data_IF_247439831765
#
_entry.id   IF_247439831765
#
_cell.length_a   1.000
_cell.length_b   1.000
_cell.length_c   1.000
_cell.angle_alpha   90.00
_cell.angle_beta   90.00
_cell.angle_gamma   90.00
#
_symmetry.space_group_name_H-M   'P 1'
#
loop_
_entity.id
_entity.type
_entity.pdbx_description
1 polymer ?
#
# COMPACT_ATOMS: atom_id res chain seq x y z
N UNK A 1 -15.57 -4.08 26.23
CA UNK A 1 -14.98 -2.60 25.54
C UNK A 1 -15.61 -2.46 24.49
N UNK A 2 -16.65 -2.06 24.25
CA UNK A 2 -17.08 -1.51 22.45
C UNK A 2 -15.19 -0.86 21.80
N UNK A 3 -15.36 -1.49 20.58
CA UNK A 3 -14.54 -1.01 19.80
C UNK A 3 -14.72 0.76 19.56
N UNK A 4 -14.31 1.67 19.88
CA UNK A 4 -13.62 2.78 19.67
C UNK A 4 -14.81 3.58 19.44
N UNK A 5 -15.90 3.95 20.51
CA UNK A 5 -16.64 4.81 20.45
C UNK A 5 -17.90 5.07 19.42
N UNK A 6 -17.88 3.57 18.32
CA UNK A 6 -18.41 3.60 17.09
C UNK A 6 -20.23 4.42 17.17
N UNK A 7 -20.60 4.79 16.54
CA UNK A 7 -21.67 5.53 16.67
C UNK A 7 -22.75 4.84 15.91
N UNK A 8 -22.07 3.96 15.16
CA UNK A 8 -23.04 3.02 13.97
C UNK A 8 -23.50 1.51 14.92
N UNK A 9 -24.61 1.44 14.54
CA UNK A 9 -25.10 -0.16 14.49
C UNK A 9 -24.63 -1.00 13.92
N UNK A 10 -23.95 -2.38 13.78
CA UNK A 10 -23.51 -3.42 13.07
C UNK A 10 -24.68 -3.01 11.79
N UNK A 11 -25.72 -3.15 11.87
CA UNK A 11 -26.67 -3.29 10.94
C UNK A 11 -26.93 -1.88 10.01
N UNK A 12 -26.76 -1.13 10.85
CA UNK A 12 -26.27 0.76 9.85
C UNK A 12 -24.95 0.40 8.98
N UNK A 13 -23.82 -0.31 10.03
CA UNK A 13 -22.82 -0.43 8.86
C UNK A 13 -22.57 -1.19 8.25
N UNK A 14 -23.18 -2.54 8.00
CA UNK A 14 -23.35 -3.71 6.80
C UNK A 14 -24.19 -2.79 5.93
N UNK A 15 -25.57 -2.13 6.03
CA UNK A 15 -26.52 -1.80 4.59
C UNK A 15 -26.21 -0.44 4.31
N UNK A 16 -25.74 0.49 5.19
CA UNK A 16 -25.58 2.08 4.46
C UNK A 16 -24.16 2.32 4.53
N UNK A 17 -23.09 2.53 5.90
CA UNK A 17 -21.67 2.95 5.72
C UNK A 17 -20.84 1.93 4.23
N UNK A 18 -20.80 0.72 5.00
CA UNK A 18 -19.64 0.44 4.49
C UNK A 18 -19.76 -0.01 2.47
N UNK A 19 -21.37 -0.12 2.41
CA UNK A 19 -21.71 -0.14 0.51
C UNK A 19 -21.34 1.34 -0.23
N UNK A 20 -21.48 2.24 0.64
CA UNK A 20 -20.92 3.32 0.41
C UNK A 20 -19.67 4.06 0.55
N UNK A 21 -18.71 3.35 0.95
CA UNK A 21 -17.12 3.18 0.97
C UNK A 21 -16.81 2.15 0.11
N UNK A 22 -17.33 1.15 -0.38
CA UNK A 22 -17.21 -0.14 -1.46
C UNK A 22 -17.51 0.84 -2.94
N UNK A 23 -17.93 1.49 -3.21
CA UNK A 23 -18.73 2.26 -4.09
C UNK A 23 -17.56 3.49 -4.82
N UNK A 24 -17.41 3.58 -3.37
CA UNK A 24 -16.07 5.13 -3.54
C UNK A 24 -14.66 4.22 -3.96
N UNK A 25 -14.46 3.00 -3.32
CA UNK A 25 -13.24 2.23 -4.02
C UNK A 25 -13.15 1.96 -4.95
N UNK A 26 -14.47 1.42 -5.73
CA UNK A 26 -14.52 0.83 -7.08
C UNK A 26 -14.79 1.93 -8.15
N UNK A 27 -14.90 2.97 -8.11
CA UNK A 27 -14.87 4.04 -8.73
C UNK A 27 -13.24 4.37 -8.77
N UNK A 28 -12.79 4.26 -7.78
CA UNK A 28 -11.26 4.83 -7.99
C UNK A 28 -10.77 3.32 -8.31
N UNK A 29 -10.74 2.48 -8.24
CA UNK A 29 -10.09 1.46 -9.25
C UNK A 29 -10.45 1.28 -10.41
N UNK A 30 -11.21 2.06 -11.22
CA UNK A 30 -11.85 2.48 -12.72
C UNK A 30 -10.68 3.27 -13.25
N UNK A 31 -10.21 3.99 -12.20
CA UNK A 31 -8.23 4.92 -12.85
C UNK A 31 -7.60 4.51 -11.81
N UNK A 32 -6.70 4.09 -11.40
CA UNK A 32 -5.80 4.02 -10.76
C UNK A 32 -4.81 5.07 -11.39
N UNK A 33 -3.81 4.95 -10.61
CA UNK A 33 -2.75 5.93 -10.67
C UNK A 33 -1.48 4.96 -10.41
N UNK A 34 -0.48 5.13 -11.79
CA UNK A 34 0.41 4.77 -12.11
C UNK A 34 1.34 4.59 -10.55
N UNK A 35 2.00 3.41 -10.15
CA UNK A 35 2.88 3.42 -8.88
C UNK A 35 4.29 4.36 -9.16
N UNK A 36 4.40 4.09 -10.71
CA UNK A 36 5.90 4.81 -11.42
C UNK A 36 5.68 6.50 -10.83
N UNK A 37 4.39 7.32 -10.52
CA UNK A 37 4.35 8.24 -10.07
C UNK A 37 4.86 8.45 -8.50
N UNK A 38 4.77 7.57 -7.74
CA UNK A 38 5.26 7.73 -6.43
C UNK A 38 6.55 7.15 -5.98
N UNK A 39 6.90 6.71 -7.31
CA UNK A 39 8.69 6.57 -7.25
C UNK A 39 9.65 7.53 -7.60
N UNK A 40 9.03 8.20 -7.95
CA UNK A 40 10.39 9.46 -8.47
C UNK A 40 10.73 10.49 -6.77
N UNK A 41 12.27 9.89 -7.28
CA UNK A 41 13.41 10.94 -6.70
C UNK A 41 13.37 12.66 -5.87
N UNK A 42 13.60 13.08 -4.28
CA UNK A 42 13.23 14.36 -4.72
C UNK A 42 11.73 14.80 -4.48
N UNK A 43 10.33 13.94 -4.57
CA UNK A 43 9.09 14.26 -4.64
C UNK A 43 9.10 13.62 -3.34
N UNK A 44 8.19 14.53 -2.42
CA UNK A 44 7.40 14.49 -0.89
C UNK A 44 6.12 13.94 -1.16
N UNK A 45 5.30 13.44 0.12
CA UNK A 45 3.86 13.56 -0.06
C UNK A 45 3.26 14.57 -0.35
N UNK A 46 3.75 15.84 -0.22
CA UNK A 46 2.73 16.88 0.06
C UNK A 46 3.21 17.91 -1.07
N UNK A 47 4.08 17.17 -2.38
CA UNK A 47 3.99 17.13 -3.25
C UNK A 47 3.03 16.74 -4.17
N UNK A 48 2.88 14.91 -4.21
CA UNK A 48 2.12 14.58 -5.09
C UNK A 48 0.78 14.49 -4.33
N UNK A 49 0.71 15.00 -3.14
CA UNK A 49 -0.92 15.32 -3.21
C UNK A 49 -1.42 16.41 -3.61
N UNK A 50 -0.74 17.43 -3.76
CA UNK A 50 -1.12 18.76 -4.33
C UNK A 50 -0.78 18.03 -6.29
N UNK A 51 -0.12 17.59 -6.90
CA UNK A 51 -0.41 17.12 -8.08
C UNK A 51 -1.65 15.94 -8.44
N UNK A 52 -1.94 15.22 -7.18
CA UNK A 52 -3.14 14.96 -7.54
C UNK A 52 -4.64 15.24 -7.05
N UNK A 53 -4.61 16.71 -6.55
CA UNK A 53 -5.49 17.87 -6.60
C UNK A 53 -5.78 17.44 -4.65
N UNK A 54 -5.47 16.60 -4.11
CA UNK A 54 -5.64 16.59 -2.73
C UNK A 54 -5.36 17.75 -1.80
N UNK A 55 -6.32 17.94 -0.78
CA UNK A 55 -5.84 18.83 -0.22
C UNK A 55 -4.69 18.65 0.97
N UNK A 56 -4.57 17.72 1.18
CA UNK A 56 -3.09 16.87 2.05
C UNK A 56 -2.91 15.24 1.89
N UNK A 57 -2.19 14.79 2.45
CA UNK A 57 -2.30 12.99 2.89
C UNK A 57 -3.78 13.07 3.57
N UNK A 58 -4.50 11.80 3.43
CA UNK A 58 -5.51 11.00 3.90
C UNK A 58 -5.09 10.11 4.96
N UNK A 59 -6.27 9.55 5.90
CA UNK A 59 -6.54 8.28 6.34
C UNK A 59 -7.22 7.21 5.53
N UNK A 60 -6.89 6.36 5.23
CA UNK A 60 -7.93 5.37 4.45
C UNK A 60 -7.51 4.01 4.01
N UNK A 61 -8.30 3.57 2.97
CA UNK A 61 -7.97 2.04 2.18
C UNK A 61 -7.07 2.44 0.84
N UNK A 62 -6.10 2.11 0.49
CA UNK A 62 -5.46 1.97 -0.86
C UNK A 62 -5.83 0.61 -1.19
N UNK A 63 -5.36 0.22 -2.97
CA UNK A 63 -5.52 -1.20 -3.30
C UNK A 63 -4.36 -0.94 -4.29
N UNK A 64 -3.46 -2.20 -4.43
CA UNK A 64 -2.61 -1.95 -5.55
C UNK A 64 -2.74 -2.93 -6.65
N UNK A 65 -2.99 -2.84 -7.82
CA UNK A 65 -3.36 -3.46 -8.64
C UNK A 65 -2.28 -3.82 -9.77
N UNK A 66 -2.24 -4.91 -10.31
CA UNK A 66 -1.63 -5.46 -11.55
C UNK A 66 -2.65 -5.96 -12.86
N UNK A 67 -2.38 -5.33 -13.84
CA UNK A 67 -2.67 -5.86 -14.45
C UNK A 67 -4.19 -5.86 -14.57
N UNK A 68 -5.29 -4.95 -13.70
CA UNK A 68 -6.55 -4.98 -13.75
C UNK A 68 -7.08 -5.94 -12.47
N UNK A 69 -5.97 -7.02 -11.84
CA UNK A 69 -6.09 -7.83 -10.69
C UNK A 69 -5.78 -7.10 -9.77
N UNK A 70 -6.46 -6.72 -8.54
CA UNK A 70 -6.32 -6.28 -7.17
C UNK A 70 -4.91 -7.29 -6.54
N UNK A 71 -3.86 -7.06 -6.60
CA UNK A 71 -2.88 -7.98 -5.53
C UNK A 71 -2.70 -7.28 -3.93
N UNK A 72 -3.39 -6.64 -3.67
CA UNK A 72 -2.59 -6.20 -2.45
C UNK A 72 -3.91 -5.11 -2.04
N UNK A 73 -4.57 -4.94 -0.43
CA UNK A 73 -5.27 -3.74 0.37
C UNK A 73 -4.66 -3.42 1.68
N UNK A 74 -4.44 -2.32 1.76
CA UNK A 74 -3.66 -1.70 2.82
C UNK A 74 -4.73 -0.58 2.85
N UNK A 75 -4.53 -0.28 4.41
CA UNK A 75 -5.09 1.10 5.07
C UNK A 75 -3.94 1.36 5.97
N UNK A 76 -3.90 2.82 5.56
CA UNK A 76 -2.90 3.59 6.65
C UNK A 76 -3.86 5.00 6.79
N UNK A 77 -3.02 6.14 7.98
CA UNK A 77 -3.53 6.72 8.44
C UNK A 77 -2.98 8.22 7.47
N UNK A 78 -1.69 7.74 6.52
CA UNK A 78 -1.41 9.00 5.53
C UNK A 78 -1.19 8.01 4.12
N UNK A 79 -1.90 7.81 3.67
CA UNK A 79 -2.13 6.84 2.64
C UNK A 79 -0.45 7.14 1.29
N UNK A 80 -0.56 8.99 1.02
CA UNK A 80 0.41 8.96 -0.15
C UNK A 80 1.48 8.58 0.50
N UNK A 81 2.35 8.79 1.78
CA UNK A 81 3.18 8.55 2.49
C UNK A 81 3.62 6.83 2.38
N UNK A 82 2.49 5.84 2.72
CA UNK A 82 2.83 4.51 3.12
C UNK A 82 3.29 4.22 1.41
N UNK A 83 2.49 4.52 0.26
CA UNK A 83 2.31 4.28 -1.40
C UNK A 83 3.67 4.37 -1.38
N UNK A 84 4.14 5.46 -1.22
CA UNK A 84 5.73 5.59 -1.34
C UNK A 84 6.37 4.37 -0.66
N UNK A 85 6.25 4.47 0.73
CA UNK A 85 7.33 3.64 1.39
C UNK A 85 7.11 2.54 0.87
N UNK A 86 5.92 1.54 0.19
CA UNK A 86 6.44 0.20 -0.63
C UNK A 86 7.75 0.45 -1.80
N UNK A 87 7.65 1.55 -2.10
CA UNK A 87 8.44 1.31 -3.44
C UNK A 87 10.35 1.81 -3.25
N UNK A 88 9.85 2.74 -1.84
CA UNK A 88 11.48 3.42 -1.78
C UNK A 88 11.68 2.56 0.11
N UNK A 89 11.18 2.63 0.33
CA UNK A 89 11.30 1.62 1.66
C UNK A 89 12.58 0.66 1.60
N UNK A 90 13.68 0.47 2.17
CA UNK A 90 14.97 -0.24 2.49
C UNK A 90 14.86 -1.49 3.60
N UNK A 91 13.59 -1.36 4.67
CA UNK A 91 13.29 -2.23 5.45
C UNK A 91 11.79 -2.83 5.17
N UNK A 92 12.04 -4.24 5.70
CA UNK A 92 10.77 -4.78 5.98
C UNK A 92 9.67 -4.19 6.63
N UNK A 93 9.81 -3.36 7.72
CA UNK A 93 8.66 -2.42 8.22
C UNK A 93 8.15 -1.72 7.13
N UNK A 94 9.19 -1.00 6.31
CA UNK A 94 8.69 0.16 5.30
C UNK A 94 7.95 -0.54 4.18
N UNK A 95 8.50 -1.22 3.65
CA UNK A 95 8.00 -1.97 2.48
C UNK A 95 7.27 -3.63 2.79
N UNK A 96 6.70 -3.59 3.70
CA UNK A 96 6.73 -4.91 3.95
C UNK A 96 5.19 -5.65 3.03
N UNK A 97 4.81 -5.15 1.80
CA UNK A 97 4.41 -6.02 0.67
C UNK A 97 5.40 -6.67 -0.11
N UNK A 98 6.23 -5.60 -0.36
CA UNK A 98 7.87 -6.88 -1.08
C UNK A 98 8.86 -7.42 -0.52
N UNK A 99 8.59 -7.37 0.51
CA UNK A 99 9.15 -8.18 2.06
C UNK A 99 8.59 -9.42 1.79
N UNK A 100 7.18 -9.70 1.77
CA UNK A 100 5.97 -10.78 1.69
C UNK A 100 6.09 -10.90 0.13
N UNK A 101 6.23 -10.43 -0.67
CA UNK A 101 6.55 -10.90 -2.43
C UNK A 101 8.41 -12.39 -2.17
N UNK A 102 9.08 -11.30 -1.16
CA UNK A 102 10.07 -11.74 -1.06
C UNK A 102 10.45 -13.46 -0.97
N UNK A 103 9.63 -13.12 0.45
CA UNK A 103 9.51 -14.75 1.54
C UNK A 103 8.74 -15.62 0.59
N UNK A 104 8.09 -15.36 -0.60
CA UNK A 104 7.27 -16.44 -1.17
C UNK A 104 8.48 -16.85 -2.35
N UNK A 105 9.06 -16.26 -3.16
CA UNK A 105 10.60 -16.81 -3.37
C UNK A 105 11.50 -16.84 -3.09
N UNK A 106 12.19 -16.58 -2.08
CA UNK A 106 13.36 -16.59 -1.01
C UNK A 106 12.94 -17.11 0.15
N UNK A 107 12.05 -18.00 0.52
CA UNK A 107 11.84 -18.37 2.18
C UNK A 107 13.03 -18.69 2.88
N UNK A 108 12.58 -18.39 4.60
CA UNK A 108 13.48 -18.46 4.94
C UNK A 108 13.34 -18.70 6.04
N UNK A 109 14.02 -18.86 7.54
CA UNK A 109 13.72 -19.53 8.53
C UNK A 109 14.70 -18.99 10.03
N UNK A 110 15.03 -17.22 9.40
CA UNK A 110 15.65 -16.19 10.52
C UNK A 110 15.23 -15.18 10.78
N UNK A 111 15.54 -14.20 11.56
CA UNK A 111 14.52 -12.97 12.06
C UNK A 111 14.50 -12.34 10.31
N UNK A 112 13.64 -11.55 10.35
CA UNK A 112 13.29 -10.42 9.21
C UNK A 112 14.45 -9.44 8.82
N UNK A 113 15.45 -9.07 9.68
CA UNK A 113 15.80 -8.17 9.91
C UNK A 113 17.92 -9.49 9.67
N UNK A 114 17.39 -10.20 9.73
CA UNK A 114 18.72 -11.54 9.18
C UNK A 114 18.47 -11.54 8.01
N UNK A 115 17.35 -11.36 7.57
CA UNK A 115 17.05 -12.03 5.88
C UNK A 115 17.39 -11.10 4.79
N UNK A 116 16.85 -9.58 5.01
CA UNK A 116 17.25 -8.44 4.84
C UNK A 116 18.60 -8.31 4.71
N UNK A 117 19.52 -9.06 5.29
CA UNK A 117 21.15 -9.39 5.20
C UNK A 117 22.11 -10.39 4.37
N UNK A 118 20.97 -11.29 3.88
CA UNK A 118 20.73 -12.20 2.58
C UNK A 118 21.08 -11.77 1.50
N UNK A 119 22.01 -12.27 0.63
CA UNK A 119 22.09 -11.45 -0.77
C UNK A 119 21.24 -12.17 -1.86
N UNK A 120 20.52 -13.12 -1.51
CA UNK A 120 19.50 -13.73 -2.42
C UNK A 120 18.32 -13.30 -1.87
N UNK A 121 18.32 -13.16 -0.43
CA UNK A 121 17.04 -12.94 -0.35
C UNK A 121 16.54 -10.76 -0.61
N UNK A 122 17.75 -10.41 -0.77
CA UNK A 122 17.95 -8.86 -0.83
C UNK A 122 17.41 -8.58 -2.35
N UNK A 123 18.50 -9.51 -3.33
CA UNK A 123 17.84 -9.67 -4.60
C UNK A 123 16.09 -9.98 -4.73
N UNK A 124 15.85 -10.60 -4.31
CA UNK A 124 14.36 -11.39 -4.48
C UNK A 124 13.51 -10.28 -3.83
N UNK A 125 13.80 -9.46 -2.62
CA UNK A 125 12.97 -8.07 -2.00
C UNK A 125 13.03 -6.95 -2.87
N UNK A 126 14.08 -6.82 -3.61
CA UNK A 126 14.65 -5.61 -4.57
C UNK A 126 13.49 -5.73 -6.13
N UNK A 127 13.71 -7.22 -6.83
CA UNK A 127 12.36 -7.56 -7.48
C UNK A 127 11.07 -7.36 -7.30
N UNK A 128 10.95 -7.69 -6.03
CA UNK A 128 9.50 -7.42 -5.31
C UNK A 128 9.39 -6.10 -5.52
N UNK A 129 10.20 -4.73 -5.09
CA UNK A 129 9.98 -3.88 -5.27
C UNK A 129 10.10 -3.17 -6.34
N UNK A 130 11.14 -3.48 -7.55
CA UNK A 130 11.07 -3.19 -8.75
C UNK A 130 9.68 -3.41 -9.53
N UNK A 131 9.20 -4.41 -9.91
CA UNK A 131 7.67 -5.00 -9.45
C UNK A 131 5.98 -4.15 -9.33
N UNK A 132 6.71 -3.87 -7.89
CA UNK A 132 5.72 -2.92 -7.62
C UNK A 132 5.69 -1.78 -8.18
N UNK A 133 6.73 -0.93 -8.14
CA UNK A 133 7.08 0.16 -8.96
C UNK A 133 6.44 0.29 -10.73
N UNK A 134 6.47 -0.52 -11.29
CA UNK A 134 5.62 -1.14 -12.86
C UNK A 134 3.93 -1.13 -12.55
N UNK A 135 3.51 -1.00 -11.86
CA UNK A 135 2.19 -1.21 -11.33
C UNK A 135 1.58 0.13 -11.75
N UNK A 136 0.30 -0.39 -12.68
CA UNK A 136 -0.67 0.40 -13.30
C UNK A 136 -1.80 0.61 -12.69
#
# INVERSE_FOLDING_TARGET
MPIDACQHKFLDLTLRVFPQYMDRMRRALETPHPMADFCKAGVGPSFLTKQLGLKGDFSGCYVLIDAGTPIYVGISRTVIARLRQHVFGKTHFDASLAYRMACKNAPHRVTRSQAMQDADFKAAFDAAQTHLRSLA
#
